data_IF_732631379006
#
_entry.id   IF_732631379006
#
_cell.length_a   1.000
_cell.length_b   1.000
_cell.length_c   1.000
_cell.angle_alpha   90.00
_cell.angle_beta   90.00
_cell.angle_gamma   90.00
#
_symmetry.space_group_name_H-M   'P 1'
#
loop_
_entity.id
_entity.type
_entity.pdbx_description
1 polymer ?
#
# COMPACT_ATOMS: atom_id res chain seq x y z
N UNK A 1 -18.63 -24.01 -2.31
CA UNK A 1 -19.52 -23.47 -1.43
C UNK A 1 -20.93 -25.18 -1.56
N UNK A 2 -21.25 -25.37 -2.56
CA UNK A 2 -22.32 -26.33 -3.24
C UNK A 2 -22.48 -27.30 -2.23
N UNK A 3 -20.91 -27.86 -2.59
CA UNK A 3 -20.61 -29.48 -1.80
C UNK A 3 -21.22 -29.23 0.01
N UNK A 4 -20.99 -28.32 0.22
CA UNK A 4 -21.37 -27.85 1.89
C UNK A 4 -22.35 -27.67 2.52
N UNK A 5 -23.07 -27.32 1.21
CA UNK A 5 -24.68 -27.30 1.06
C UNK A 5 -25.38 -28.09 1.09
N UNK A 6 -24.92 -29.41 0.21
CA UNK A 6 -25.85 -30.80 0.15
C UNK A 6 -25.70 -30.82 1.12
N UNK A 7 -24.34 -31.10 1.90
CA UNK A 7 -23.88 -31.86 3.48
C UNK A 7 -24.64 -31.21 4.90
N UNK A 8 -24.86 -30.23 4.46
CA UNK A 8 -25.54 -29.43 5.81
C UNK A 8 -26.72 -28.87 5.79
N UNK A 9 -27.81 -29.15 4.37
CA UNK A 9 -28.76 -29.04 4.03
C UNK A 9 -29.31 -27.69 4.95
N UNK A 10 -30.73 -27.57 5.24
CA UNK A 10 -31.60 -26.17 5.86
C UNK A 10 -30.65 -25.09 6.79
N UNK A 11 -29.78 -26.07 7.53
CA UNK A 11 -28.75 -25.60 8.42
C UNK A 11 -28.04 -24.57 7.55
N UNK A 12 -27.32 -24.33 6.71
CA UNK A 12 -27.03 -23.67 5.88
C UNK A 12 -27.66 -22.59 5.06
N UNK A 13 -28.93 -22.33 5.41
CA UNK A 13 -30.22 -21.39 4.99
C UNK A 13 -29.91 -20.50 6.07
N UNK A 14 -28.90 -20.39 7.55
CA UNK A 14 -28.81 -19.27 8.26
C UNK A 14 -27.50 -18.46 7.94
N UNK A 15 -26.29 -19.22 7.55
CA UNK A 15 -25.39 -18.65 6.57
C UNK A 15 -25.85 -18.13 5.48
N UNK A 16 -26.64 -18.51 4.04
CA UNK A 16 -27.05 -17.75 3.04
C UNK A 16 -27.53 -16.15 3.69
N UNK A 17 -28.25 -16.19 4.37
CA UNK A 17 -29.06 -15.29 5.04
C UNK A 17 -28.13 -13.89 5.47
N UNK A 18 -26.91 -14.32 5.80
CA UNK A 18 -25.26 -13.84 6.06
C UNK A 18 -25.23 -12.79 4.97
N UNK A 19 -25.29 -13.55 3.36
CA UNK A 19 -24.80 -12.72 2.25
C UNK A 19 -26.23 -11.74 1.32
N UNK A 20 -27.40 -12.47 2.11
CA UNK A 20 -28.04 -10.97 1.76
C UNK A 20 -28.03 -9.66 2.83
N UNK A 21 -27.73 -9.76 3.57
CA UNK A 21 -27.04 -8.74 4.48
C UNK A 21 -25.85 -8.51 4.99
N UNK A 22 -24.99 -8.26 4.29
CA UNK A 22 -23.81 -8.70 4.68
C UNK A 22 -23.22 -7.48 5.95
N UNK A 23 -22.49 -7.75 6.99
CA UNK A 23 -22.14 -6.84 8.37
C UNK A 23 -21.74 -5.30 7.60
N UNK A 24 -22.21 -4.60 8.87
CA UNK A 24 -21.37 -3.55 8.67
C UNK A 24 -20.23 -3.28 9.96
N UNK A 25 -19.99 -4.15 10.46
CA UNK A 25 -18.70 -4.67 11.39
C UNK A 25 -17.35 -3.97 10.64
N UNK A 26 -16.73 -3.80 11.52
CA UNK A 26 -15.08 -3.24 11.27
C UNK A 26 -14.64 -4.30 11.16
N UNK A 27 -13.36 -3.99 10.67
CA UNK A 27 -12.07 -5.13 10.32
C UNK A 27 -12.11 -6.33 10.81
N UNK A 28 -12.32 -7.25 11.00
CA UNK A 28 -11.35 -8.45 12.06
C UNK A 28 -10.17 -8.56 11.79
N UNK A 29 -9.14 -8.92 12.45
CA UNK A 29 -7.79 -8.71 12.10
C UNK A 29 -7.89 -10.46 12.66
N UNK A 30 -7.29 -10.60 11.05
CA UNK A 30 -6.56 -12.37 11.02
C UNK A 30 -5.27 -12.49 11.64
N UNK A 31 -4.48 -12.45 11.93
CA UNK A 31 -3.14 -11.95 12.32
C UNK A 31 -3.00 -13.37 13.69
N UNK A 32 -4.57 -13.24 14.03
CA UNK A 32 -4.71 -13.67 15.65
C UNK A 32 -5.80 -15.26 15.14
N UNK A 33 -5.82 -15.45 13.99
CA UNK A 33 -6.57 -16.85 13.56
C UNK A 33 -5.77 -18.28 14.24
N UNK A 34 -6.50 -18.64 15.03
CA UNK A 34 -5.74 -19.65 15.43
C UNK A 34 -5.87 -19.94 16.90
N UNK A 35 -5.22 -18.84 17.69
CA UNK A 35 -5.34 -18.26 18.73
C UNK A 35 -5.90 -18.28 19.47
N UNK A 36 -6.03 -19.26 21.01
CA UNK A 36 -6.71 -18.85 22.01
C UNK A 36 -6.96 -17.65 22.49
N UNK A 37 -8.15 -16.86 22.66
CA UNK A 37 -8.80 -15.78 23.04
C UNK A 37 -7.67 -14.92 24.13
N UNK A 38 -7.67 -16.17 25.23
CA UNK A 38 -6.64 -15.58 26.19
C UNK A 38 -5.03 -15.04 26.16
N UNK A 39 -4.86 -15.72 24.74
CA UNK A 39 -3.08 -15.05 24.90
C UNK A 39 -3.31 -14.15 23.11
N UNK A 40 -4.54 -12.95 23.02
CA UNK A 40 -4.55 -12.46 21.52
C UNK A 40 -4.23 -11.23 22.32
N UNK A 41 -4.45 -10.97 23.53
CA UNK A 41 -3.68 -9.80 23.77
C UNK A 41 -2.06 -9.62 24.12
N UNK A 42 -1.16 -10.54 23.85
CA UNK A 42 -0.06 -10.78 24.55
C UNK A 42 1.03 -11.08 23.62
N UNK A 43 0.39 -11.72 22.57
CA UNK A 43 0.69 -12.10 21.20
C UNK A 43 0.81 -10.73 20.49
N UNK A 44 1.91 -10.52 19.89
CA UNK A 44 2.94 -10.11 19.57
C UNK A 44 3.83 -10.18 18.35
N UNK A 45 3.75 -9.49 17.14
CA UNK A 45 4.93 -9.96 15.70
C UNK A 45 6.32 -9.31 16.63
N UNK A 46 7.34 -9.96 16.65
CA UNK A 46 8.34 -9.68 16.93
C UNK A 46 9.34 -10.16 16.44
N UNK A 47 10.67 -9.32 16.01
CA UNK A 47 11.97 -9.55 15.56
C UNK A 47 12.67 -10.43 16.60
N UNK A 48 12.71 -11.42 16.18
CA UNK A 48 13.81 -12.48 16.84
C UNK A 48 14.84 -13.18 16.53
N UNK A 49 15.72 -13.45 17.25
CA UNK A 49 16.83 -13.78 17.15
C UNK A 49 17.89 -12.64 15.87
N UNK A 50 17.51 -11.36 16.19
CA UNK A 50 18.86 -10.41 16.22
C UNK A 50 19.35 -9.91 16.94
N UNK A 51 21.03 -9.90 16.96
CA UNK A 51 21.65 -9.23 18.13
C UNK A 51 21.42 -7.50 18.10
N UNK A 52 21.80 -7.09 19.08
CA UNK A 52 21.63 -6.08 19.26
C UNK A 52 22.12 -5.40 17.83
N UNK A 53 23.35 -5.37 17.80
CA UNK A 53 24.06 -4.59 16.68
C UNK A 53 23.21 -4.48 15.40
N UNK A 54 22.72 -5.66 14.80
CA UNK A 54 21.98 -6.21 13.60
C UNK A 54 20.50 -5.25 13.77
N UNK A 55 19.98 -5.38 14.67
CA UNK A 55 19.08 -4.26 15.09
C UNK A 55 18.98 -2.94 15.28
N UNK A 56 19.95 -2.42 15.36
CA UNK A 56 20.75 -1.16 15.06
C UNK A 56 20.31 -0.60 14.12
N UNK A 57 21.35 -1.54 13.12
CA UNK A 57 21.58 -1.29 11.82
C UNK A 57 20.33 -1.58 11.42
N UNK A 58 19.52 -2.18 11.33
CA UNK A 58 17.85 -2.25 11.00
C UNK A 58 17.20 -0.90 11.30
N UNK A 59 17.30 -0.74 12.28
CA UNK A 59 16.22 0.70 12.52
C UNK A 59 17.43 1.93 12.15
N UNK A 60 18.54 1.91 11.92
CA UNK A 60 19.38 3.32 11.54
C UNK A 60 19.20 3.00 9.96
N UNK A 61 18.97 2.78 9.11
CA UNK A 61 18.70 2.16 7.69
C UNK A 61 17.51 2.64 7.43
N UNK A 62 16.43 1.97 8.08
CA UNK A 62 15.25 2.47 8.16
C UNK A 62 14.96 3.59 8.10
N UNK A 63 15.21 4.51 9.25
CA UNK A 63 15.13 5.67 9.72
C UNK A 63 15.48 6.98 8.46
N UNK A 64 16.80 6.37 7.88
CA UNK A 64 17.66 7.11 6.83
C UNK A 64 16.66 7.09 5.70
N UNK A 65 16.07 5.51 5.48
CA UNK A 65 15.68 5.46 4.78
C UNK A 65 14.06 6.35 3.96
N UNK A 66 13.73 6.60 5.35
CA UNK A 66 12.44 7.38 5.40
C UNK A 66 12.47 9.40 5.47
N UNK A 67 14.15 9.37 5.79
CA UNK A 67 14.55 10.69 5.95
C UNK A 67 14.05 11.09 7.43
N UNK A 68 13.87 9.97 7.91
CA UNK A 68 13.51 10.62 10.11
C UNK A 68 15.03 10.38 10.57
N UNK A 69 15.73 10.72 10.49
CA UNK A 69 17.03 11.03 11.52
C UNK A 69 16.88 12.35 12.09
N UNK A 70 16.57 12.86 12.18
CA UNK A 70 16.48 14.45 13.24
C UNK A 70 14.65 14.78 13.13
N UNK A 71 14.48 15.95 13.91
CA UNK A 71 13.33 16.26 13.81
C UNK A 71 12.25 15.66 14.44
N UNK A 72 12.46 14.73 15.09
CA UNK A 72 11.38 13.75 15.30
C UNK A 72 10.02 14.32 16.25
N UNK A 73 8.92 13.89 15.72
CA UNK A 73 7.76 14.11 16.65
C UNK A 73 7.37 13.36 17.86
N UNK A 74 7.03 13.69 18.79
CA UNK A 74 6.21 13.54 19.84
C UNK A 74 5.46 12.18 19.63
N UNK A 75 4.73 11.91 18.46
CA UNK A 75 4.24 10.54 18.06
C UNK A 75 4.51 10.76 16.83
N UNK A 76 5.43 9.07 16.57
CA UNK A 76 5.26 9.07 15.17
C UNK A 76 4.50 7.94 14.79
N UNK A 77 3.55 7.83 13.74
CA UNK A 77 2.65 7.07 13.37
C UNK A 77 3.48 6.14 12.15
N UNK A 78 4.03 5.30 12.14
CA UNK A 78 4.20 3.76 11.06
C UNK A 78 3.10 2.94 10.74
N UNK A 79 2.49 3.52 9.43
CA UNK A 79 1.29 3.58 9.04
C UNK A 79 1.57 1.88 7.56
N UNK A 80 0.97 1.00 8.25
CA UNK A 80 1.05 0.04 6.67
C UNK A 80 -0.80 0.40 6.35
N UNK A 81 -0.89 -0.78 5.23
CA UNK A 81 -1.91 -0.51 4.82
C UNK A 81 -2.28 -1.94 4.05
N UNK A 82 -3.43 -2.31 3.77
CA UNK A 82 -4.24 -4.06 3.58
C UNK A 82 -5.54 -3.36 3.34
N UNK A 83 -6.22 -4.28 2.56
CA UNK A 83 -7.25 -4.48 2.45
C UNK A 83 -8.64 -5.12 2.95
N UNK A 84 -9.87 -5.10 3.09
CA UNK A 84 -11.07 -6.05 3.42
C UNK A 84 -11.89 -6.33 2.55
N UNK A 85 -11.64 -7.70 1.92
CA UNK A 85 -12.57 -8.70 1.07
C UNK A 85 -13.35 -9.75 1.90
N UNK A 86 -14.45 -10.24 1.43
CA UNK A 86 -15.17 -11.42 1.69
C UNK A 86 -15.31 -12.24 0.59
N UNK A 87 -14.87 -13.77 0.90
CA UNK A 87 -15.11 -14.75 -0.29
C UNK A 87 -14.17 -14.17 -1.41
N UNK A 88 -13.26 -13.65 -1.34
CA UNK A 88 -12.38 -13.48 -2.79
C UNK A 88 -10.86 -14.23 -2.78
N UNK A 89 -10.72 -14.79 -3.82
CA UNK A 89 -9.08 -15.18 -4.28
C UNK A 89 -8.63 -14.60 -4.45
N UNK A 90 -8.62 -13.61 -5.44
CA UNK A 90 -7.61 -12.28 -5.26
C UNK A 90 -7.31 -10.86 -4.51
N UNK A 91 -7.85 -11.80 -3.06
CA UNK A 91 -7.90 -10.92 -1.61
C UNK A 91 -6.32 -10.16 -1.55
N UNK A 92 -5.14 -11.18 -2.24
CA UNK A 92 -3.52 -10.69 -1.50
C UNK A 92 -3.18 -9.81 -3.14
N UNK A 93 -3.94 -9.43 -4.04
CA UNK A 93 -3.81 -9.04 -5.26
C UNK A 93 -4.26 -7.10 -4.84
N UNK A 94 -4.96 -6.95 -3.75
CA UNK A 94 -5.88 -5.96 -2.88
C UNK A 94 -4.87 -5.56 -1.55
N UNK A 95 -3.96 -6.29 -1.32
CA UNK A 95 -3.39 -5.98 -0.16
C UNK A 95 -1.99 -5.66 -0.83
N UNK A 96 -1.09 -5.23 0.02
CA UNK A 96 0.64 -4.97 -0.06
C UNK A 96 1.19 -5.67 -0.90
N UNK A 97 1.26 -5.39 -2.34
CA UNK A 97 2.55 -6.20 -3.30
C UNK A 97 4.00 -6.31 -2.10
N UNK A 98 4.48 -4.78 -2.04
CA UNK A 98 5.75 -4.94 -1.24
C UNK A 98 5.82 -5.81 -0.04
N UNK A 99 4.87 -5.95 0.62
CA UNK A 99 4.74 -7.23 1.44
C UNK A 99 4.59 -8.31 1.50
N UNK A 100 4.24 -8.64 -0.11
CA UNK A 100 4.02 -10.47 -0.92
C UNK A 100 2.22 -10.12 -0.45
N UNK A 101 1.99 -9.79 -0.79
CA UNK A 101 0.31 -9.85 -1.15
C UNK A 101 -0.35 -9.89 0.58
N UNK A 102 0.42 -9.74 1.85
CA UNK A 102 -0.30 -9.35 3.13
C UNK A 102 -0.55 -8.09 3.08
N UNK A 103 -0.98 -7.55 4.63
CA UNK A 103 -1.16 -6.32 4.70
C UNK A 103 0.36 -5.79 5.41
N UNK A 104 0.38 -4.45 5.73
CA UNK A 104 1.53 -4.36 6.31
C UNK A 104 1.24 -4.12 7.44
N UNK A 105 0.77 -4.65 8.27
CA UNK A 105 0.33 -4.58 9.80
C UNK A 105 1.67 -5.13 10.51
N UNK A 106 1.98 -6.56 10.36
CA UNK A 106 3.22 -6.95 10.79
C UNK A 106 4.89 -6.05 10.75
N UNK A 107 4.59 -5.76 9.32
CA UNK A 107 5.84 -5.00 9.72
C UNK A 107 6.05 -3.29 10.55
N UNK A 108 4.64 -3.17 10.11
CA UNK A 108 4.29 -1.43 11.07
C UNK A 108 4.64 -2.06 12.15
N UNK A 109 4.11 -2.61 12.74
CA UNK A 109 4.28 -3.43 14.80
C UNK A 109 5.49 -3.84 14.56
N UNK A 110 6.07 -4.68 14.00
CA UNK A 110 7.55 -4.54 14.55
C UNK A 110 8.39 -3.87 14.27
N UNK A 111 8.87 -2.87 13.75
CA UNK A 111 9.45 -1.63 13.62
C UNK A 111 8.97 -0.62 14.74
N UNK A 112 7.71 -0.38 14.88
CA UNK A 112 7.51 0.32 16.19
C UNK A 112 8.30 -0.38 17.16
N UNK A 113 7.99 -1.20 17.85
CA UNK A 113 8.27 -2.44 18.76
C UNK A 113 9.76 -1.59 18.89
N UNK A 114 10.72 -2.29 17.61
CA UNK A 114 11.83 -1.72 17.55
C UNK A 114 12.49 -0.95 18.01
N UNK A 115 11.76 0.66 17.25
CA UNK A 115 12.01 1.84 17.46
C UNK A 115 11.63 2.67 18.89
N UNK A 116 10.99 1.69 19.48
CA UNK A 116 10.83 1.68 21.13
C UNK A 116 12.03 1.32 22.16
N UNK A 117 12.73 0.74 21.76
CA UNK A 117 13.31 -0.52 21.76
C UNK A 117 14.85 0.58 22.88
N UNK A 118 15.06 0.77 24.32
CA UNK A 118 15.58 1.54 24.75
C UNK A 118 16.77 1.10 24.67
N UNK A 119 17.39 -0.35 24.48
CA UNK A 119 18.68 -0.37 24.04
C UNK A 119 19.07 -0.03 22.62
N UNK A 120 17.99 -0.39 21.70
CA UNK A 120 18.23 0.15 20.21
C UNK A 120 18.10 2.05 19.81
N UNK A 121 17.03 2.54 20.85
CA UNK A 121 17.82 3.82 21.04
C UNK A 121 18.82 4.49 21.52
N UNK A 122 19.33 3.58 22.76
CA UNK A 122 20.97 4.06 23.55
C UNK A 122 21.64 3.82 22.27
N UNK A 123 21.89 3.05 21.18
CA UNK A 123 22.90 2.48 20.20
C UNK A 123 23.09 3.36 19.39
N UNK A 124 21.34 3.81 18.84
CA UNK A 124 21.48 4.56 18.19
C UNK A 124 22.09 6.05 18.19
N UNK A 125 21.63 6.70 19.42
CA UNK A 125 22.66 8.00 19.57
C UNK A 125 24.26 7.63 19.88
N UNK A 126 24.98 6.80 19.30
CA UNK A 126 26.09 6.53 19.41
C UNK A 126 26.53 6.77 17.81
N UNK A 127 24.87 6.33 16.54
CA UNK A 127 25.58 7.00 15.66
C UNK A 127 25.02 8.36 15.14
N UNK A 128 24.73 8.83 16.21
CA UNK A 128 23.76 10.51 15.56
C UNK A 128 22.90 10.77 15.38
N UNK A 129 22.00 9.49 15.41
CA UNK A 129 20.50 9.22 15.42
C UNK A 129 19.75 9.64 16.88
N UNK A 130 19.62 11.09 17.06
CA UNK A 130 18.74 11.18 18.15
C UNK A 130 17.61 11.21 18.43
N UNK A 131 16.82 10.15 18.87
CA UNK A 131 15.22 9.95 19.17
C UNK A 131 15.21 10.58 20.83
N UNK A 132 13.96 11.70 20.51
CA UNK A 132 13.99 11.95 22.29
C UNK A 132 13.29 11.16 22.75
N UNK A 133 13.09 10.94 24.49
CA UNK A 133 12.81 10.49 25.22
C UNK A 133 11.25 10.66 24.91
N UNK A 134 10.26 11.77 25.01
CA UNK A 134 9.24 12.14 25.02
C UNK A 134 8.62 11.66 23.34
N UNK A 135 9.46 11.06 22.44
CA UNK A 135 8.80 10.60 21.39
C UNK A 135 8.40 8.65 21.07
N UNK A 136 7.12 8.34 20.99
CA UNK A 136 6.64 7.47 21.02
C UNK A 136 6.26 6.69 19.42
N UNK A 137 6.55 5.82 19.08
CA UNK A 137 6.71 5.27 17.58
C UNK A 137 4.90 4.77 17.75
N UNK A 138 4.10 5.02 17.28
CA UNK A 138 2.87 3.58 17.00
C UNK A 138 2.51 3.21 15.63
N UNK A 139 2.29 1.77 15.74
CA UNK A 139 1.89 0.91 14.28
C UNK A 139 0.43 1.41 14.35
N UNK A 140 0.12 1.60 12.69
CA UNK A 140 -1.33 1.48 12.48
C UNK A 140 -1.63 1.15 10.65
N UNK A 141 -2.71 0.66 10.36
CA UNK A 141 -3.22 -0.12 9.47
C UNK A 141 -4.12 0.72 8.96
N UNK A 142 -4.06 1.40 7.69
CA UNK A 142 -4.94 2.07 7.03
C UNK A 142 -5.76 0.82 5.79
N UNK A 143 -6.78 0.55 6.42
CA UNK A 143 -7.79 -0.20 5.39
C UNK A 143 -8.18 0.63 4.14
N UNK A 144 -7.62 0.06 3.15
CA UNK A 144 -7.82 0.54 1.73
C UNK A 144 -9.44 0.79 1.31
N UNK A 145 -10.00 -0.31 1.61
CA UNK A 145 -11.60 -0.84 1.31
C UNK A 145 -12.19 0.51 2.01
N UNK A 146 -11.97 0.66 3.55
CA UNK A 146 -13.09 1.48 4.36
C UNK A 146 -12.43 2.69 4.36
N UNK A 147 -11.17 3.11 4.48
CA UNK A 147 -10.47 4.52 4.89
C UNK A 147 -10.53 4.21 6.33
N UNK A 148 -10.81 3.46 7.36
CA UNK A 148 -10.09 3.31 8.53
C UNK A 148 -8.99 3.33 9.25
N UNK A 149 -8.58 3.72 9.74
CA UNK A 149 -7.58 3.60 10.67
C UNK A 149 -7.26 3.10 11.83
N UNK A 150 -6.52 2.08 12.09
CA UNK A 150 -6.63 0.77 13.42
C UNK A 150 -5.17 1.24 13.70
N UNK A 151 -5.17 1.81 14.83
CA UNK A 151 -3.93 1.28 15.71
C UNK A 151 -3.35 0.60 16.67
N UNK A 152 -2.13 0.12 16.79
CA UNK A 152 -1.71 -1.22 17.40
C UNK A 152 -1.27 -1.36 18.46
N UNK A 153 -0.79 -2.25 19.30
CA UNK A 153 -0.18 -2.13 20.49
C UNK A 153 -0.09 -0.50 21.29
N UNK A 154 -1.08 -0.14 21.31
CA UNK A 154 -1.28 1.28 22.11
C UNK A 154 -1.34 0.93 23.63
N UNK A 155 -1.36 -0.39 24.11
CA UNK A 155 -1.36 -0.44 25.70
C UNK A 155 0.19 -0.43 25.91
N UNK A 156 1.28 -0.46 25.08
CA UNK A 156 2.63 -0.43 25.32
C UNK A 156 2.94 0.83 25.54
N UNK A 157 2.07 2.07 25.01
CA UNK A 157 2.40 3.54 25.47
C UNK A 157 2.43 4.34 26.45
N UNK A 158 3.09 4.89 26.73
CA UNK A 158 2.95 5.73 28.04
C UNK A 158 1.66 6.30 27.92
N UNK A 159 1.28 6.98 29.07
CA UNK A 159 0.42 7.77 29.09
C UNK A 159 0.42 8.95 28.06
N UNK A 160 1.18 9.92 28.03
CA UNK A 160 1.46 10.91 27.43
C UNK A 160 1.22 10.53 25.79
N UNK A 161 2.26 9.64 25.49
CA UNK A 161 1.75 9.08 24.00
C UNK A 161 0.26 9.08 23.63
N UNK A 162 -0.38 7.73 24.32
CA UNK A 162 -2.13 7.84 24.61
C UNK A 162 -2.88 9.22 24.08
N UNK A 163 -2.24 10.01 24.88
CA UNK A 163 -3.45 11.12 25.15
C UNK A 163 -3.15 11.88 23.56
N UNK A 164 -1.92 11.67 23.04
CA UNK A 164 -1.58 12.24 21.87
C UNK A 164 -2.55 11.43 20.60
N UNK A 165 -2.43 10.19 20.89
CA UNK A 165 -3.15 9.31 19.90
C UNK A 165 -4.77 9.20 20.05
N UNK A 166 -5.36 9.15 21.29
CA UNK A 166 -6.81 9.84 21.21
C UNK A 166 -7.14 11.24 20.78
N UNK A 167 -6.43 12.14 20.81
CA UNK A 167 -6.88 13.32 20.13
C UNK A 167 -6.59 13.50 18.42
N UNK A 168 -5.49 12.57 18.30
CA UNK A 168 -5.28 12.27 16.61
C UNK A 168 -6.75 11.45 16.26
N UNK A 169 -7.17 10.58 16.70
CA UNK A 169 -8.12 9.90 16.08
C UNK A 169 -9.05 11.11 15.72
N UNK A 170 -9.57 11.78 16.26
CA UNK A 170 -10.58 13.00 15.50
C UNK A 170 -10.42 13.31 14.02
N UNK A 171 -8.94 13.72 13.93
CA UNK A 171 -8.27 14.27 12.69
C UNK A 171 -8.31 13.35 11.88
N UNK A 172 -7.86 11.95 12.11
CA UNK A 172 -8.00 10.69 10.97
C UNK A 172 -8.85 10.46 10.58
N UNK A 173 -9.97 10.67 11.45
CA UNK A 173 -11.56 10.31 11.21
C UNK A 173 -11.81 10.81 10.08
N UNK A 174 -11.89 12.41 10.31
CA UNK A 174 -12.26 13.76 9.47
C UNK A 174 -11.50 13.38 8.17
N UNK A 175 -10.17 13.12 8.00
CA UNK A 175 -9.69 12.87 6.68
C UNK A 175 -10.13 11.23 5.90
N UNK A 176 -10.31 10.30 6.76
CA UNK A 176 -10.58 9.40 6.06
C UNK A 176 -11.88 9.80 6.13
N UNK A 177 -12.67 10.56 6.29
CA UNK A 177 -14.41 10.59 5.66
C UNK A 177 -14.26 11.60 4.49
N UNK A 178 -13.28 12.14 4.41
CA UNK A 178 -12.55 13.05 3.31
C UNK A 178 -12.55 12.03 1.81
N UNK A 179 -11.58 11.27 2.31
CA UNK A 179 -10.78 10.03 1.03
C UNK A 179 -12.10 9.70 0.64
N UNK A 180 -13.03 8.96 1.79
CA UNK A 180 -13.99 8.03 1.27
C UNK A 180 -15.01 9.07 0.65
N UNK A 181 -14.96 10.46 0.48
CA UNK A 181 -16.31 11.11 -0.37
C UNK A 181 -15.47 11.44 -1.77
N UNK A 182 -14.19 11.12 -1.70
CA UNK A 182 -13.56 11.71 -3.44
C UNK A 182 -13.68 10.08 -3.70
N UNK A 183 -13.77 9.00 -3.07
CA UNK A 183 -13.83 7.93 -3.81
C UNK A 183 -15.20 7.24 -4.10
N UNK A 184 -16.39 7.67 -3.37
CA UNK A 184 -17.55 7.52 -3.06
C UNK A 184 -18.27 7.32 -4.74
N UNK A 185 -18.25 8.19 -5.82
CA UNK A 185 -18.59 8.06 -6.76
C UNK A 185 -17.70 7.51 -7.92
N UNK A 186 -16.81 6.56 -7.87
CA UNK A 186 -16.08 5.55 -8.18
C UNK A 186 -16.76 3.93 -8.03
N UNK A 187 -17.62 4.04 -6.92
CA UNK A 187 -17.82 3.05 -6.25
C UNK A 187 -19.51 2.95 -6.30
N UNK A 188 -19.96 4.06 -6.83
CA UNK A 188 -21.64 4.02 -7.20
C UNK A 188 -21.96 4.55 -5.80
N UNK A 189 -21.36 5.41 -4.99
CA UNK A 189 -21.92 5.86 -3.86
C UNK A 189 -22.26 7.30 -3.84
N UNK A 190 -23.34 7.78 -2.59
CA UNK A 190 -23.48 8.94 -2.53
C UNK A 190 -22.41 9.84 -1.65
N UNK A 191 -21.76 10.59 -2.43
CA UNK A 191 -20.32 11.30 -1.83
C UNK A 191 -21.21 12.34 -0.91
N UNK A 192 -21.98 12.82 -1.06
CA UNK A 192 -23.22 13.71 0.09
C UNK A 192 -23.78 13.08 1.18
N UNK A 193 -24.04 11.71 1.11
CA UNK A 193 -24.77 11.16 2.65
C UNK A 193 -23.63 11.22 4.06
N UNK A 194 -24.64 11.15 4.74
CA UNK A 194 -23.99 11.25 6.23
C UNK A 194 -22.99 10.29 6.48
N UNK A 195 -21.60 11.02 7.06
CA UNK A 195 -20.59 9.91 7.43
C UNK A 195 -20.62 8.85 7.89
N UNK A 196 -21.53 8.66 8.59
CA UNK A 196 -21.83 7.19 9.57
C UNK A 196 -22.34 6.36 8.11
N UNK A 197 -22.92 6.64 7.48
CA UNK A 197 -23.90 6.07 6.61
C UNK A 197 -22.95 5.90 5.46
N UNK A 198 -22.42 6.82 4.85
CA UNK A 198 -21.53 6.08 3.90
C UNK A 198 -20.01 5.31 4.46
N UNK A 199 -20.03 5.41 5.72
CA UNK A 199 -18.78 4.51 6.00
C UNK A 199 -19.64 2.72 6.39
N UNK A 200 -20.87 2.86 6.41
CA UNK A 200 -21.74 1.96 6.71
C UNK A 200 -21.64 1.11 5.68
N UNK A 201 -21.46 2.23 4.60
CA UNK A 201 -22.07 1.65 3.05
C UNK A 201 -20.67 0.95 2.67
N UNK A 202 -19.63 1.39 2.69
CA UNK A 202 -18.52 0.90 2.61
C UNK A 202 -17.62 -0.42 3.17
N UNK A 203 -18.47 -0.37 4.54
CA UNK A 203 -18.13 -1.84 5.61
C UNK A 203 -19.01 -2.84 4.90
N UNK A 204 -20.36 -2.19 4.88
CA UNK A 204 -21.20 -3.37 3.70
C UNK A 204 -20.73 -4.16 2.39
N UNK A 205 -19.92 -2.93 1.47
CA UNK A 205 -19.25 -3.66 0.49
C UNK A 205 -18.17 -4.64 0.88
N UNK A 206 -17.52 -4.16 1.72
CA UNK A 206 -16.49 -5.17 1.87
C UNK A 206 -16.64 -6.47 2.90
N UNK A 207 -17.82 -6.14 3.23
CA UNK A 207 -17.88 -7.45 4.35
C UNK A 207 -19.29 -8.44 3.34
N UNK A 208 -19.83 -8.22 2.25
CA UNK A 208 -20.29 -9.13 0.99
C UNK A 208 -19.16 -9.53 0.21
N UNK A 209 -20.20 -10.97 0.40
CA UNK A 209 -19.19 -12.11 -0.12
C UNK A 209 -19.45 -12.15 -1.85
N UNK A 210 -20.56 -11.64 -1.97
CA UNK A 210 -20.86 -11.54 -3.71
C UNK A 210 -20.46 -10.51 -4.57
N UNK A 211 -19.64 -9.56 -3.77
CA UNK A 211 -19.24 -7.98 -4.48
C UNK A 211 -17.49 -8.38 -4.96
N UNK A 212 -18.10 -8.60 -6.11
CA UNK A 212 -16.68 -8.64 -7.36
C UNK A 212 -16.00 -7.63 -6.64
N UNK A 213 -16.08 -6.73 -6.68
CA UNK A 213 -15.35 -5.25 -6.86
C UNK A 213 -15.36 -4.35 -5.28
N UNK A 214 -14.27 -5.40 -4.29
CA UNK A 214 -14.91 -4.18 -2.99
C UNK A 214 -13.94 -3.16 -2.89
N UNK A 215 -13.36 -2.51 -3.71
CA UNK A 215 -12.27 -1.32 -4.09
C UNK A 215 -11.30 -1.54 -5.34
N UNK A 216 -10.78 -0.71 -5.58
CA UNK A 216 -9.87 -1.09 -7.35
C UNK A 216 -8.75 -1.16 -7.10
N UNK A 217 -8.31 -1.11 -5.66
CA UNK A 217 -6.64 -1.53 -5.73
C UNK A 217 -5.88 -0.31 -6.44
N UNK A 218 -5.21 -0.20 -6.88
CA UNK A 218 -3.82 0.53 -7.83
C UNK A 218 -4.69 0.90 -8.87
N UNK A 219 -5.59 0.59 -9.57
CA UNK A 219 -6.44 0.87 -11.08
C UNK A 219 -5.89 2.26 -11.09
N UNK A 220 -5.56 2.61 -12.50
CA UNK A 220 -5.78 3.68 -12.83
C UNK A 220 -4.16 5.23 -11.83
N UNK A 221 -3.16 3.69 -11.34
CA UNK A 221 -1.96 4.43 -10.85
C UNK A 221 -1.03 4.84 -12.21
N UNK A 222 -0.36 5.93 -12.30
CA UNK A 222 0.30 6.61 -13.66
C UNK A 222 1.29 6.98 -13.34
N UNK A 223 1.93 7.49 -12.03
CA UNK A 223 3.10 8.03 -11.47
C UNK A 223 3.66 7.44 -9.93
N UNK A 224 4.86 7.62 -10.22
CA UNK A 224 5.63 8.16 -9.01
C UNK A 224 6.18 9.28 -8.75
N UNK A 225 6.71 9.64 -7.37
CA UNK A 225 7.30 11.14 -7.29
C UNK A 225 8.10 10.75 -6.36
N UNK A 226 9.45 10.92 -6.86
CA UNK A 226 10.82 10.89 -5.90
C UNK A 226 11.16 12.24 -5.15
N UNK A 227 10.64 13.07 -4.45
CA UNK A 227 10.90 14.32 -4.09
C UNK A 227 10.48 14.55 -2.90
N UNK A 228 11.11 16.03 -2.40
CA UNK A 228 10.64 16.95 -1.08
C UNK A 228 8.85 17.18 -1.19
N UNK A 229 8.13 16.72 -0.15
CA UNK A 229 7.03 17.21 -0.03
C UNK A 229 6.38 18.28 -0.89
N UNK A 230 7.27 19.22 -0.55
CA UNK A 230 6.73 20.32 -1.10
C UNK A 230 6.77 20.53 -2.83
N UNK A 231 6.80 20.01 -3.26
CA UNK A 231 7.12 19.48 -4.56
C UNK A 231 5.73 19.24 -5.32
N UNK A 232 4.53 18.07 -4.49
CA UNK A 232 3.43 17.88 -4.51
C UNK A 232 2.53 18.53 -3.48
N UNK A 233 2.76 19.26 -3.23
CA UNK A 233 2.10 19.78 -1.84
C UNK A 233 0.86 20.89 -2.54
N UNK A 234 -0.26 20.60 -2.03
CA UNK A 234 -1.78 21.23 -3.00
C UNK A 234 -1.44 20.97 -4.14
N UNK A 235 -1.10 19.74 -5.19
CA UNK A 235 -1.53 19.19 -6.29
C UNK A 235 -2.77 18.32 -5.93
N UNK A 236 -3.41 18.48 -7.15
CA UNK A 236 -4.44 17.18 -6.79
C UNK A 236 -3.99 16.42 -7.88
N UNK A 237 -3.45 14.87 -7.60
CA UNK A 237 -2.98 13.76 -8.16
C UNK A 237 -4.23 12.93 -8.35
N UNK A 238 -5.34 12.74 -8.03
CA UNK A 238 -6.44 11.92 -8.61
C UNK A 238 -6.23 10.72 -7.99
N UNK A 239 -5.40 10.56 -6.64
CA UNK A 239 -5.16 9.12 -6.21
C UNK A 239 -4.14 7.99 -6.99
N UNK A 240 -3.90 8.83 -8.19
CA UNK A 240 -3.18 8.01 -9.32
C UNK A 240 -1.53 8.11 -9.30
N UNK A 241 -0.92 8.62 -7.98
CA UNK A 241 0.37 9.02 -7.73
C UNK A 241 1.06 8.16 -6.64
N UNK A 242 2.02 7.65 -6.51
CA UNK A 242 2.81 6.99 -5.61
C UNK A 242 3.72 8.12 -5.03
N UNK A 243 4.16 8.57 -3.91
CA UNK A 243 4.60 9.31 -3.44
C UNK A 243 5.83 9.27 -2.48
N UNK A 244 7.25 9.49 -2.28
CA UNK A 244 8.45 9.07 -1.18
C UNK A 244 8.56 10.88 -1.57
N UNK A 245 8.79 10.92 -0.04
CA UNK A 245 9.59 11.94 0.49
C UNK A 245 10.96 11.91 0.51
N UNK A 246 11.66 12.49 -0.17
CA UNK A 246 13.29 12.61 -0.30
C UNK A 246 13.63 14.10 -0.94
N UNK A 247 14.84 14.73 -0.02
CA UNK A 247 15.63 15.54 -0.21
C UNK A 247 17.30 15.09 -0.67
N UNK A 248 17.53 15.24 -1.54
CA UNK A 248 19.09 15.27 -2.19
C UNK A 248 19.86 15.95 -1.53
N UNK A 249 19.71 16.99 -0.66
CA UNK A 249 20.49 17.54 0.54
C UNK A 249 20.84 16.77 1.49
N UNK A 250 19.92 15.89 2.16
CA UNK A 250 20.31 15.08 3.08
C UNK A 250 21.01 13.57 2.94
N UNK A 251 20.78 13.45 1.29
CA UNK A 251 21.52 11.85 0.87
C UNK A 251 23.01 12.70 -0.04
N UNK A 252 24.10 12.82 0.97
CA UNK A 252 25.03 13.55 0.42
C UNK A 252 26.02 12.49 -0.89
N UNK A 253 25.72 11.32 -0.42
CA UNK A 253 26.39 9.96 -1.29
C UNK A 253 25.35 9.30 -1.86
N UNK A 254 24.17 10.01 -2.50
CA UNK A 254 23.26 9.11 -2.95
C UNK A 254 22.24 7.83 -3.18
N UNK A 255 22.93 7.16 -1.49
CA UNK A 255 22.58 5.90 -1.48
C UNK A 255 21.30 5.94 -1.26
N UNK A 256 20.23 6.68 -0.85
CA UNK A 256 18.94 6.69 -0.22
C UNK A 256 18.24 6.71 -1.54
N UNK A 257 18.85 7.64 -2.34
CA UNK A 257 18.11 7.68 -4.44
C UNK A 257 18.51 6.02 -4.89
N UNK A 258 19.66 5.56 -4.69
CA UNK A 258 19.69 4.38 -5.09
C UNK A 258 19.14 3.42 -4.60
N UNK A 259 18.79 3.33 -3.50
CA UNK A 259 17.66 2.82 -2.50
C UNK A 259 16.23 2.61 -3.29
N UNK A 260 15.91 4.04 -3.29
CA UNK A 260 14.78 4.07 -3.68
C UNK A 260 14.52 3.86 -5.29
N UNK A 261 15.31 3.81 -6.01
CA UNK A 261 15.27 3.41 -7.68
C UNK A 261 15.55 2.05 -7.63
N UNK A 262 16.18 1.52 -7.22
CA UNK A 262 16.18 -0.06 -7.07
C UNK A 262 15.16 -0.72 -6.44
N UNK A 263 14.69 -0.14 -5.00
CA UNK A 263 13.63 -0.84 -4.75
C UNK A 263 12.20 -0.26 -4.88
N UNK A 264 11.30 0.92 -4.25
CA UNK A 264 10.22 1.10 -4.78
C UNK A 264 10.00 1.38 -5.64
N UNK A 265 11.09 2.30 -7.09
CA UNK A 265 10.19 2.05 -8.22
C UNK A 265 10.39 1.00 -9.04
N UNK A 266 11.31 -0.05 -8.80
CA UNK A 266 10.86 -1.57 -8.95
C UNK A 266 9.50 -1.78 -8.87
N UNK A 267 8.73 -1.56 -7.20
CA UNK A 267 7.83 -2.28 -6.87
C UNK A 267 7.07 -1.38 -7.55
N UNK A 268 6.54 -0.04 -7.79
CA UNK A 268 5.71 0.51 -8.16
C UNK A 268 5.90 0.42 -9.49
N UNK A 269 6.63 0.12 -10.65
CA UNK A 269 6.76 -0.13 -12.14
C UNK A 269 6.23 -1.49 -11.77
N UNK A 270 6.60 -2.67 -11.11
CA UNK A 270 5.88 -3.57 -11.19
C UNK A 270 4.49 -4.00 -10.98
N UNK A 271 3.68 -3.23 -10.27
CA UNK A 271 2.35 -2.72 -9.90
C UNK A 271 1.64 -2.39 -10.99
N UNK A 272 2.24 -1.56 -11.59
CA UNK A 272 1.74 -0.65 -13.14
C UNK A 272 1.66 -1.49 -13.86
N UNK A 273 2.98 -2.33 -13.87
CA UNK A 273 3.06 -3.39 -15.24
C UNK A 273 1.93 -4.81 -14.87
N UNK A 274 1.44 -5.06 -13.64
CA UNK A 274 0.38 -5.85 -13.83
C UNK A 274 -0.64 -5.29 -14.14
N UNK A 275 -1.37 -4.02 -13.95
CA UNK A 275 -2.50 -3.24 -14.40
C UNK A 275 -2.41 -3.04 -16.01
N UNK A 276 -1.32 -2.51 -16.51
CA UNK A 276 -0.94 -2.58 -17.91
C UNK A 276 -1.35 -3.74 -18.61
N UNK A 277 -0.49 -4.86 -18.22
CA UNK A 277 -0.52 -6.21 -18.94
C UNK A 277 -2.04 -6.77 -19.19
N UNK A 278 -2.62 -6.72 -17.92
CA UNK A 278 -3.98 -7.71 -17.78
C UNK A 278 -4.73 -6.75 -18.57
N UNK A 279 -4.44 -5.51 -19.03
CA UNK A 279 -5.95 -4.31 -19.30
C UNK A 279 -5.10 -4.96 -21.32
N UNK A 280 -3.81 -4.27 -21.49
CA UNK A 280 -3.26 -4.61 -22.86
C UNK A 280 -3.80 -6.08 -23.50
N UNK A 281 -3.73 -7.28 -22.51
CA UNK A 281 -4.12 -8.45 -23.38
C UNK A 281 -4.56 -9.37 -22.42
N UNK A 282 -5.99 -9.03 -21.81
CA UNK A 282 -6.64 -9.39 -20.84
C UNK A 282 -7.10 -10.59 -20.50
N UNK A 283 -6.65 -11.40 -21.97
CA UNK A 283 -7.18 -12.52 -21.99
C UNK A 283 -5.59 -13.85 -22.09
N UNK A 284 -4.72 -13.27 -22.06
CA UNK A 284 -2.89 -13.92 -22.11
C UNK A 284 -2.89 -13.26 -20.82
N UNK A 285 -2.61 -12.25 -20.54
CA UNK A 285 -1.94 -11.37 -19.23
C UNK A 285 -2.98 -11.11 -18.07
N UNK A 286 -3.80 -11.22 -18.28
CA UNK A 286 -5.19 -11.44 -17.35
C UNK A 286 -5.84 -12.59 -17.03
N UNK A 287 -6.66 -12.38 -15.51
CA UNK A 287 -7.19 -13.70 -15.04
C UNK A 287 -9.07 -13.75 -15.64
N UNK A 288 -8.96 -13.15 -16.83
CA UNK A 288 -10.48 -13.14 -17.06
C UNK A 288 -11.93 -12.99 -16.16
N UNK A 289 -12.64 -13.48 -16.27
CA UNK A 289 -14.21 -13.17 -15.29
C UNK A 289 -14.13 -13.53 -14.33
N UNK A 290 -13.66 -12.92 -12.97
CA UNK A 290 -13.55 -12.70 -11.40
C UNK A 290 -15.21 -14.58 -11.47
N UNK A 291 -15.82 -13.94 -11.70
CA UNK A 291 -17.37 -14.46 -11.48
C UNK A 291 -17.43 -15.95 -11.99
N UNK A 292 -16.38 -16.23 -12.66
CA UNK A 292 -16.36 -17.57 -13.59
C UNK A 292 -15.06 -18.29 -12.73
N UNK A 293 -14.84 -18.04 -11.81
CA UNK A 293 -13.30 -18.04 -10.97
C UNK A 293 -13.99 -19.16 -10.34
N UNK A 294 -12.73 -20.40 -10.69
CA UNK A 294 -13.07 -22.22 -9.30
C UNK A 294 -11.37 -21.64 -9.03
N UNK A 295 -11.48 -21.68 -7.82
CA UNK A 295 -10.39 -21.77 -7.15
C UNK A 295 -9.65 -23.04 -6.68
N UNK A 296 -8.60 -23.48 -7.02
CA UNK A 296 -7.71 -24.45 -6.84
C UNK A 296 -6.77 -25.26 -6.08
N UNK A 297 -6.50 -25.80 -5.36
CA UNK A 297 -5.39 -26.76 -4.60
C UNK A 297 -5.16 -25.40 -3.24
N UNK A 298 -6.53 -25.27 -2.87
CA UNK A 298 -7.26 -24.35 -1.44
C UNK A 298 -6.39 -23.06 -1.27
N UNK A 299 -5.31 -22.58 -1.98
CA UNK A 299 -4.87 -21.27 -2.66
C UNK A 299 -3.97 -21.55 -3.55
N UNK A 300 -3.72 -22.38 -4.54
CA UNK A 300 -2.74 -22.45 -5.36
C UNK A 300 -2.93 -21.06 -6.77
N UNK A 301 -4.13 -21.25 -7.45
CA UNK A 301 -4.59 -20.10 -8.39
C UNK A 301 -5.78 -20.50 -8.63
N UNK A 302 -6.25 -19.95 -9.75
CA UNK A 302 -7.71 -19.88 -10.19
C UNK A 302 -7.43 -20.42 -11.46
N UNK A 303 -8.48 -21.26 -12.03
CA UNK A 303 -9.17 -21.63 -13.31
C UNK A 303 -10.38 -20.39 -13.41
N UNK A 304 -10.77 -19.95 -15.02
CA UNK A 304 -11.78 -19.20 -15.26
C UNK A 304 -12.47 -20.79 -15.83
N UNK A 305 -13.88 -20.70 -15.66
CA UNK A 305 -14.67 -21.49 -16.04
C UNK A 305 -14.28 -23.09 -15.24
N UNK A 306 -14.44 -24.40 -16.21
CA UNK A 306 -14.64 -25.68 -15.74
C UNK A 306 -13.44 -26.51 -16.05
N UNK A 307 -12.20 -25.70 -16.19
CA UNK A 307 -10.71 -26.19 -16.67
C UNK A 307 -9.74 -25.20 -17.29
N UNK A 308 -8.51 -25.70 -17.72
CA UNK A 308 -7.68 -24.75 -18.57
C UNK A 308 -6.42 -24.47 -17.44
N UNK A 309 -5.86 -24.07 -18.11
CA UNK A 309 -4.69 -23.23 -17.39
C UNK A 309 -4.78 -22.46 -16.23
N UNK A 310 -3.94 -22.33 -15.17
CA UNK A 310 -3.74 -21.16 -14.07
C UNK A 310 -4.00 -20.07 -14.87
N UNK A 311 -4.78 -19.12 -14.04
CA UNK A 311 -4.95 -17.96 -14.89
C UNK A 311 -3.82 -16.91 -13.94
N UNK A 312 -2.97 -16.18 -14.41
CA UNK A 312 -2.22 -14.75 -14.45
C UNK A 312 -3.00 -13.64 -14.26
N UNK A 313 -1.93 -12.61 -13.89
CA UNK A 313 -2.67 -11.11 -13.61
C UNK A 313 -4.02 -11.25 -12.94
N UNK A 314 -4.66 -9.87 -13.20
CA UNK A 314 -5.76 -9.29 -12.45
C UNK A 314 -6.95 -9.89 -13.62
N UNK A 315 -8.19 -9.82 -12.95
CA UNK A 315 -9.10 -10.19 -13.40
C UNK A 315 -10.02 -8.90 -14.25
N UNK A 316 -10.95 -9.15 -14.75
CA UNK A 316 -11.58 -8.22 -15.73
C UNK A 316 -12.84 -6.83 -14.39
N UNK A 317 -12.86 -7.75 -13.52
CA UNK A 317 -13.42 -7.22 -11.82
C UNK A 317 -12.37 -5.95 -11.26
N UNK A 318 -11.16 -6.22 -11.57
CA UNK A 318 -10.49 -5.37 -10.82
C UNK A 318 -9.73 -4.48 -12.21
N UNK A 319 -10.68 -4.06 -13.12
CA UNK A 319 -9.78 -2.89 -14.16
C UNK A 319 -10.83 -2.28 -15.20
N UNK A 320 -12.26 -2.83 -15.13
CA UNK A 320 -13.68 -2.78 -16.13
C UNK A 320 -14.60 -2.46 -15.06
N UNK A 321 -15.43 -1.10 -15.05
CA UNK A 321 -17.07 -0.98 -14.28
C UNK A 321 -17.73 -1.99 -15.29
N UNK A 322 -17.26 -2.58 -16.13
CA UNK A 322 -19.15 -2.59 -17.13
C UNK A 322 -18.78 -1.74 -18.38
N UNK A 323 -18.65 -0.82 -18.39
CA UNK A 323 -18.59 0.38 -19.28
C UNK A 323 -17.18 1.03 -19.75
N UNK A 324 -16.17 0.85 -18.99
CA UNK A 324 -15.16 1.31 -19.32
C UNK A 324 -14.14 0.86 -18.77
N UNK A 325 -12.80 0.86 -18.83
CA UNK A 325 -11.28 0.67 -18.29
C UNK A 325 -11.23 1.31 -16.88
N UNK A 326 -11.08 1.18 -16.06
CA UNK A 326 -10.73 2.14 -14.81
C UNK A 326 -9.66 2.37 -15.00
N UNK A 327 -8.56 1.22 -15.23
CA UNK A 327 -7.15 1.43 -15.52
C UNK A 327 -6.71 2.16 -16.90
N UNK A 328 -6.10 2.83 -17.49
CA UNK A 328 -5.55 3.28 -19.12
C UNK A 328 -3.98 2.68 -18.95
N UNK A 329 -4.00 1.75 -19.97
CA UNK A 329 -2.72 1.53 -20.40
C UNK A 329 -1.72 2.21 -20.12
N UNK A 330 -1.39 3.12 -19.38
CA UNK A 330 0.22 3.87 -19.53
C UNK A 330 0.94 3.13 -18.64
N UNK A 331 2.38 3.49 -19.11
CA UNK A 331 3.69 3.01 -18.35
C UNK A 331 3.76 4.30 -17.38
N UNK A 332 4.55 3.52 -16.14
CA UNK A 332 4.49 4.39 -15.22
C UNK A 332 5.80 5.94 -14.91
N UNK A 333 5.15 6.64 -15.38
CA UNK A 333 6.08 7.68 -15.06
C UNK A 333 6.95 8.25 -13.25
N UNK A 334 8.15 8.07 -13.64
CA UNK A 334 8.76 8.44 -12.17
C UNK A 334 9.34 9.98 -12.35
N UNK A 335 9.12 10.62 -11.67
CA UNK A 335 9.61 11.96 -11.67
C UNK A 335 10.71 12.54 -10.22
N UNK A 336 11.71 12.73 -10.49
CA UNK A 336 12.80 12.56 -9.38
C UNK A 336 13.55 14.03 -9.55
N UNK A 337 13.25 14.84 -7.77
CA UNK A 337 14.08 15.80 -7.67
C UNK A 337 15.57 15.01 -7.21
N UNK A 338 16.42 15.09 -7.66
CA UNK A 338 17.89 14.80 -7.47
C UNK A 338 18.87 15.65 -9.08
N UNK A 339 19.94 15.46 -8.69
CA UNK A 339 21.30 16.41 -9.22
C UNK A 339 21.36 14.93 -10.41
N UNK A 340 21.36 15.48 -11.80
CA UNK A 340 21.36 14.54 -13.18
C UNK A 340 22.65 13.47 -12.48
N UNK A 341 23.97 13.58 -12.20
CA UNK A 341 24.63 13.01 -12.13
C UNK A 341 24.05 11.89 -11.43
N UNK A 342 23.71 12.36 -10.10
CA UNK A 342 23.19 10.95 -9.52
C UNK A 342 22.45 9.91 -9.87
N UNK A 343 21.14 10.77 -10.50
CA UNK A 343 20.23 9.75 -11.07
C UNK A 343 21.29 8.81 -12.33
N UNK A 344 21.99 9.37 -12.23
CA UNK A 344 22.69 8.63 -14.24
C UNK A 344 23.81 7.79 -13.09
N UNK A 345 24.47 7.96 -12.33
CA UNK A 345 25.29 7.11 -11.41
C UNK A 345 24.27 5.87 -11.41
N UNK A 346 23.25 5.94 -10.67
CA UNK A 346 22.39 5.28 -10.41
C UNK A 346 21.84 4.13 -11.61
N UNK A 347 21.58 4.90 -12.49
CA UNK A 347 21.44 3.85 -13.82
C UNK A 347 22.93 3.23 -14.41
N UNK A 348 23.81 3.97 -14.60
CA UNK A 348 24.94 2.83 -15.25
C UNK A 348 25.47 1.94 -14.13
N UNK A 349 24.85 1.81 -12.81
CA UNK A 349 25.62 0.64 -11.68
C UNK A 349 24.54 -0.44 -11.80
N UNK A 350 23.13 0.11 -12.35
CA UNK A 350 22.31 -1.20 -12.25
C UNK A 350 21.82 -1.81 -13.54
N UNK A 351 21.79 -2.37 -14.19
CA UNK A 351 21.52 -2.82 -15.03
C UNK A 351 19.97 -3.60 -15.61
N UNK A 352 19.54 -3.17 -14.27
CA UNK A 352 17.91 -3.52 -14.53
C UNK A 352 17.16 -2.38 -14.48
N UNK A 353 17.88 -1.10 -13.98
CA UNK A 353 17.31 0.34 -13.69
C UNK A 353 17.48 0.82 -15.72
N UNK A 354 18.67 0.50 -16.06
CA UNK A 354 19.01 1.05 -17.52
C UNK A 354 18.07 0.09 -18.15
N UNK A 355 17.84 -1.19 -18.11
CA UNK A 355 17.18 -1.53 -19.15
C UNK A 355 15.37 -1.15 -19.26
N UNK A 356 15.15 -1.12 -18.45
CA UNK A 356 13.76 -0.68 -18.09
C UNK A 356 13.56 0.99 -18.65
N UNK A 357 14.60 1.65 -18.55
CA UNK A 357 14.97 2.77 -19.50
C UNK A 357 14.41 2.97 -20.48
N UNK A 358 16.13 1.99 -21.21
CA UNK A 358 16.07 2.13 -22.73
C UNK A 358 15.36 1.07 -23.16
N UNK A 359 14.43 0.40 -23.03
CA UNK A 359 13.18 -0.33 -23.75
C UNK A 359 12.28 0.28 -23.46
N UNK A 360 11.66 1.66 -22.44
CA UNK A 360 10.57 2.12 -22.54
C UNK A 360 9.95 1.56 -21.76
N UNK A 361 10.02 0.62 -20.87
CA UNK A 361 9.33 -0.05 -20.15
C UNK A 361 8.57 0.96 -18.67
N UNK A 362 9.32 1.88 -18.57
CA UNK A 362 8.72 2.91 -17.90
C UNK A 362 9.53 4.15 -17.98
N UNK A 363 9.00 5.29 -17.77
CA UNK A 363 9.53 7.01 -18.26
C UNK A 363 10.34 7.34 -17.00
N UNK A 364 11.00 8.05 -17.28
CA UNK A 364 11.68 9.03 -16.30
C UNK A 364 11.86 9.90 -16.75
N UNK A 365 11.31 11.45 -15.48
CA UNK A 365 11.50 12.52 -15.49
C UNK A 365 12.37 12.80 -14.55
N UNK A 366 13.07 14.18 -14.66
CA UNK A 366 14.09 15.02 -13.31
C UNK A 366 13.46 16.19 -13.03
N UNK A 367 12.86 16.58 -12.09
CA UNK A 367 13.14 18.27 -11.70
C UNK A 367 14.75 18.88 -12.43
N UNK A 368 14.55 20.13 -12.97
CA UNK A 368 15.31 20.90 -13.35
C UNK A 368 15.06 22.53 -13.15
N UNK A 369 14.94 22.80 -12.19
CA UNK A 369 14.83 24.07 -11.81
C UNK A 369 13.13 23.87 -11.32
N UNK A 370 12.92 24.89 -12.39
CA UNK A 370 11.12 25.27 -13.03
C UNK A 370 10.66 24.14 -13.92
N UNK A 371 11.44 23.87 -15.03
CA UNK A 371 10.96 22.15 -15.92
C UNK A 371 11.41 21.12 -15.59
N UNK A 372 10.64 20.10 -16.18
CA UNK A 372 11.00 18.84 -16.24
C UNK A 372 11.39 18.41 -17.90
N UNK A 373 12.86 17.51 -17.33
CA UNK A 373 13.68 16.69 -18.61
C UNK A 373 13.17 15.26 -18.59
N UNK A 374 12.70 15.08 -19.58
CA UNK A 374 12.49 13.75 -20.17
C UNK A 374 14.11 12.87 -20.30
N UNK A 375 14.55 11.63 -19.26
CA UNK A 375 15.48 10.76 -20.04
C UNK A 375 14.72 9.94 -20.72
N UNK A 376 15.31 10.02 -22.52
CA UNK A 376 15.18 9.32 -23.54
C UNK A 376 16.55 9.12 -24.30
N UNK A 377 16.73 7.96 -25.14
CA UNK A 377 18.26 7.57 -25.73
C UNK A 377 19.45 8.11 -25.33
N UNK A 378 19.19 7.78 -23.88
CA UNK A 378 20.35 8.07 -23.06
C UNK A 378 20.98 9.70 -22.91
N UNK A 379 20.01 10.26 -23.17
CA UNK A 379 20.45 11.54 -22.52
C UNK A 379 18.80 12.50 -21.99
N UNK A 380 19.15 13.80 -21.68
CA UNK A 380 17.24 14.35 -21.09
C UNK A 380 17.65 15.67 -22.30
N UNK A 381 16.13 15.40 -22.21
CA UNK A 381 15.26 16.69 -22.86
C UNK A 381 14.52 16.99 -22.49
N UNK A 382 14.01 18.86 -22.52
CA UNK A 382 13.13 19.21 -22.32
C UNK A 382 11.57 18.73 -22.72
N UNK A 383 11.02 18.54 -21.58
CA UNK A 383 9.63 18.29 -21.83
C UNK A 383 8.03 19.10 -22.01
N UNK A 384 8.39 19.21 -23.72
CA UNK A 384 7.22 20.27 -23.83
C UNK A 384 5.55 19.38 -23.60
N UNK A 385 5.23 19.81 -22.21
CA UNK A 385 3.94 20.10 -22.01
C UNK A 385 3.08 21.00 -22.81
N UNK A 386 2.48 20.12 -23.78
CA UNK A 386 1.37 21.07 -24.52
C UNK A 386 0.46 21.44 -23.27
N UNK A 387 -0.15 23.01 -22.75
CA UNK A 387 -0.96 22.78 -22.47
C UNK A 387 -2.51 22.31 -22.68
N UNK A 388 -3.09 21.20 -22.29
CA UNK A 388 -4.02 20.88 -22.64
C UNK A 388 -5.21 21.28 -22.30
#
# INVERSE_FOLDING_TARGET
AFSFVEAAGVGYLAKLGQWLNPATQARVSDDLEGLPSRYRSICRPQIVGLELAAKVSLASGVLQAMGLQSRFAPLVLLVGHGSQSKNNAHAAGLDCGACCGQTGEVNARSLAQLLNEMAVRAALRAQSIVIPDDTWFVAALHNTTTDEIEGFDLDLAPATARERWDRLQDVLAHACDQVRRERAPSLQLNPQAPRGKLLNQLRRRANDGAQTRPEWGLAGNAALVIAPRHRSLGRVLDGRSFLHDYDPREDGDASVLELLMTAPMLVAHWINWQYHASTCAPVRLGSGNKVLHNVVGGNIGVFEGNGGDLRIGLSRQSLHDGERWVHEPLRLTVVIDAPQQAIEGVIGKHAVVQQLLDNGWLQLWRFDQAQLLRYALGGWHPLQLSAV
#
